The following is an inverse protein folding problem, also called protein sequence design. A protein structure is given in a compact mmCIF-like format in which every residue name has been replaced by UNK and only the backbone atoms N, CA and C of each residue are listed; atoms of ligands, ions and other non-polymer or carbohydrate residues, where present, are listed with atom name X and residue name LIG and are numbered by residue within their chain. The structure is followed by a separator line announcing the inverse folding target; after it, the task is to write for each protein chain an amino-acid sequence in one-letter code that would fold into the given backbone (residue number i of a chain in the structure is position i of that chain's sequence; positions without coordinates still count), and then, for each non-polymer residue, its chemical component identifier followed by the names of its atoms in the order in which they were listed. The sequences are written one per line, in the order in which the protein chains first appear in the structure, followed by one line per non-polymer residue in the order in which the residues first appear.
data_IF_871413883862
#
_entry.id   IF_871413883862
#
_cell.length_a   1.000
_cell.length_b   1.000
_cell.length_c   1.000
_cell.angle_alpha   90.00
_cell.angle_beta   90.00
_cell.angle_gamma   90.00
#
_symmetry.space_group_name_H-M   'P 1'
#
loop_
_entity.id
_entity.type
_entity.pdbx_description
1 polymer ?
#
# COMPACT_ATOMS: atom_id res chain seq x y z
N UNK A 1 -37.56 0.43 32.45
CA UNK A 1 -38.71 1.17 32.10
C UNK A 1 -37.48 1.93 30.68
N UNK A 2 -37.70 0.78 29.08
CA UNK A 2 -36.56 1.17 28.04
C UNK A 2 -36.46 2.86 27.85
N UNK A 3 -35.58 3.07 27.11
CA UNK A 3 -35.05 3.66 26.09
C UNK A 3 -33.63 3.51 25.37
N UNK A 4 -34.00 2.08 24.24
CA UNK A 4 -33.28 1.77 23.03
C UNK A 4 -33.04 3.33 21.99
N UNK A 5 -32.08 3.68 22.66
CA UNK A 5 -31.37 4.69 21.64
C UNK A 5 -30.43 4.72 20.57
N UNK A 6 -29.99 3.09 20.63
CA UNK A 6 -29.14 2.53 19.70
C UNK A 6 -29.52 1.96 18.47
N UNK A 7 -30.51 2.16 17.91
CA UNK A 7 -31.17 1.94 16.60
C UNK A 7 -30.37 2.61 15.40
N UNK A 8 -30.33 3.99 15.40
CA UNK A 8 -30.18 4.69 14.18
C UNK A 8 -28.73 5.44 14.34
N UNK A 9 -28.34 5.75 15.47
CA UNK A 9 -27.15 6.72 15.72
C UNK A 9 -26.02 5.90 15.98
N UNK A 10 -26.37 4.96 16.32
CA UNK A 10 -25.13 3.77 15.95
C UNK A 10 -24.74 3.18 14.63
N UNK A 11 -25.89 2.48 13.78
CA UNK A 11 -25.67 2.24 12.50
C UNK A 11 -24.74 3.12 11.23
N UNK A 12 -25.25 4.93 11.77
CA UNK A 12 -24.86 6.10 10.80
C UNK A 12 -23.52 6.01 11.62
N UNK A 13 -22.97 5.86 12.73
CA UNK A 13 -21.78 6.22 13.14
C UNK A 13 -20.63 5.07 12.50
N UNK A 14 -21.28 3.66 12.11
CA UNK A 14 -20.43 2.51 11.27
C UNK A 14 -20.27 2.44 9.95
N UNK A 15 -21.62 3.50 9.63
CA UNK A 15 -21.44 3.81 7.75
C UNK A 15 -20.31 4.71 7.48
N UNK A 16 -20.66 5.72 7.93
CA UNK A 16 -19.23 6.84 8.19
C UNK A 16 -17.80 6.30 8.14
N UNK A 17 -18.15 5.16 9.30
CA UNK A 17 -16.27 4.86 9.55
C UNK A 17 -15.95 3.66 8.11
N UNK A 18 -16.99 3.25 7.65
CA UNK A 18 -16.93 2.16 6.84
C UNK A 18 -16.32 2.89 5.35
N UNK A 19 -16.94 4.11 5.38
CA UNK A 19 -16.76 5.22 4.48
C UNK A 19 -15.26 5.58 4.33
N UNK A 20 -15.03 6.18 5.39
CA UNK A 20 -13.41 6.62 5.97
C UNK A 20 -12.71 5.55 5.71
N UNK A 21 -12.84 4.34 6.00
CA UNK A 21 -11.77 2.93 5.67
C UNK A 21 -11.67 3.25 4.32
N UNK A 22 -12.46 2.65 3.71
CA UNK A 22 -12.83 3.01 2.31
C UNK A 22 -12.08 3.78 1.68
N UNK A 23 -11.66 5.30 1.94
CA UNK A 23 -11.33 6.36 1.05
C UNK A 23 -9.87 6.21 1.71
N UNK A 24 -9.51 5.71 3.20
CA UNK A 24 -8.25 5.56 3.13
C UNK A 24 -7.57 4.53 2.28
N UNK A 25 -7.90 3.43 1.76
CA UNK A 25 -7.46 2.66 1.40
C UNK A 25 -8.11 2.79 -0.24
N UNK A 26 -8.64 3.30 -0.85
CA UNK A 26 -8.86 4.17 -1.94
C UNK A 26 -7.48 5.29 -2.31
N UNK A 27 -7.40 5.78 -1.00
CA UNK A 27 -6.03 7.26 -1.83
C UNK A 27 -4.63 6.19 -1.12
N UNK A 28 -4.41 5.31 -0.39
CA UNK A 28 -3.48 4.50 -0.57
C UNK A 28 -3.19 3.70 -1.96
N UNK A 29 -4.16 3.28 -2.56
CA UNK A 29 -4.37 2.21 -3.77
C UNK A 29 -3.74 3.17 -4.94
N UNK A 30 -4.56 4.86 -4.62
CA UNK A 30 -4.64 5.89 -5.92
C UNK A 30 -3.02 6.08 -5.78
N UNK A 31 -2.53 6.30 -4.71
CA UNK A 31 -1.33 6.55 -4.72
C UNK A 31 0.02 5.79 -5.30
N UNK A 32 -0.05 4.20 -5.01
CA UNK A 32 0.62 3.66 -5.03
C UNK A 32 0.32 3.09 -7.03
N UNK A 33 -0.88 3.44 -7.41
CA UNK A 33 -1.20 3.65 -8.56
C UNK A 33 -0.50 4.90 -9.68
N UNK A 34 -0.44 5.84 -8.73
CA UNK A 34 -0.01 6.92 -8.91
C UNK A 34 1.64 7.05 -9.37
N UNK A 35 2.18 6.48 -8.35
CA UNK A 35 3.69 5.99 -8.70
C UNK A 35 3.66 4.87 -9.70
N UNK A 36 2.82 4.05 -10.06
CA UNK A 36 2.63 3.04 -11.23
C UNK A 36 2.78 3.60 -12.97
N UNK A 37 3.12 5.18 -13.20
CA UNK A 37 3.43 6.13 -14.14
C UNK A 37 4.04 6.85 -13.57
N UNK A 38 5.50 6.40 -13.80
CA UNK A 38 6.54 7.01 -14.25
C UNK A 38 7.68 5.44 -15.08
N UNK A 39 7.42 5.56 -16.33
CA UNK A 39 8.50 4.84 -17.23
C UNK A 39 10.23 4.91 -16.80
N UNK A 40 11.04 5.66 -15.21
CA UNK A 40 12.30 5.38 -14.95
C UNK A 40 12.72 3.68 -15.16
N UNK A 41 13.21 3.71 -16.32
CA UNK A 41 13.85 2.29 -16.43
C UNK A 41 14.47 2.10 -15.26
N UNK A 42 14.94 2.62 -14.29
CA UNK A 42 15.26 2.19 -12.78
C UNK A 42 14.48 1.92 -12.01
N UNK A 43 13.23 2.40 -11.70
CA UNK A 43 12.44 1.72 -11.08
C UNK A 43 11.63 0.54 -11.18
N UNK A 44 11.31 -0.09 -12.56
CA UNK A 44 11.46 -1.11 -12.85
C UNK A 44 12.28 -2.54 -12.59
N UNK A 45 13.59 -2.02 -12.90
CA UNK A 45 15.08 -2.98 -12.06
C UNK A 45 14.93 -3.17 -10.45
N UNK A 46 14.64 -2.28 -10.12
CA UNK A 46 14.71 -1.81 -8.68
C UNK A 46 13.17 -2.54 -8.03
N UNK A 47 12.40 -2.49 -9.14
CA UNK A 47 11.30 -2.87 -8.10
C UNK A 47 11.24 -5.01 -8.30
N UNK A 48 11.85 -5.52 -9.29
CA UNK A 48 12.08 -6.91 -9.50
C UNK A 48 13.46 -7.21 -8.44
N UNK A 49 14.28 -6.63 -8.19
CA UNK A 49 15.29 -6.78 -6.82
C UNK A 49 14.38 -6.84 -5.93
N UNK A 50 13.70 -6.05 -5.71
CA UNK A 50 12.61 -5.93 -3.89
C UNK A 50 11.94 -6.99 -3.99
N UNK A 51 11.07 -7.22 -5.24
CA UNK A 51 10.36 -8.53 -5.39
C UNK A 51 10.79 -9.88 -4.84
N UNK A 52 12.38 -9.98 -5.60
CA UNK A 52 12.82 -11.13 -5.35
C UNK A 52 13.74 -11.51 -3.98
N UNK A 53 13.80 -10.25 -3.55
CA UNK A 53 14.21 -9.95 -2.08
C UNK A 53 13.29 -10.43 -1.27
N UNK A 54 11.87 -9.82 -1.36
CA UNK A 54 10.71 -9.94 -0.68
C UNK A 54 10.11 -12.11 -0.86
N UNK A 55 10.61 -12.31 -1.55
CA UNK A 55 10.03 -13.51 -2.04
C UNK A 55 11.37 -14.58 -0.69
N UNK A 56 12.34 -13.93 -0.80
CA UNK A 56 13.40 -14.31 -0.21
C UNK A 56 14.62 -15.48 -1.10
N UNK A 57 14.41 -14.93 -2.34
CA UNK A 57 15.17 -15.97 -3.48
C UNK A 57 16.35 -15.44 -3.42
N UNK A 58 16.99 -14.03 -2.76
CA UNK A 58 18.03 -13.28 -2.75
C UNK A 58 18.35 -12.77 -1.24
N UNK A 59 19.72 -12.84 -0.98
CA UNK A 59 20.10 -12.74 0.34
C UNK A 59 19.97 -10.97 0.38
N UNK A 60 20.37 -10.09 1.45
CA UNK A 60 20.49 -8.77 1.94
C UNK A 60 21.57 -8.05 1.03
N UNK A 61 23.18 -9.00 1.17
CA UNK A 61 24.17 -8.97 0.61
C UNK A 61 23.88 -8.41 -0.87
N UNK A 62 23.12 -9.88 -1.38
CA UNK A 62 23.20 -9.46 -2.95
C UNK A 62 22.20 -8.44 -3.95
N UNK A 63 20.69 -8.03 -2.72
CA UNK A 63 20.33 -7.07 -2.99
C UNK A 63 20.92 -5.22 -2.87
N UNK A 64 21.87 -5.28 -2.08
CA UNK A 64 22.76 -4.54 -1.80
C UNK A 64 23.81 -4.07 -2.79
N UNK A 65 24.34 -5.19 -3.32
CA UNK A 65 25.26 -5.01 -4.63
C UNK A 65 24.47 -4.75 -5.95
N UNK A 66 23.11 -5.24 -6.39
CA UNK A 66 22.96 -5.23 -7.09
C UNK A 66 21.91 -3.52 -7.62
N UNK A 67 21.52 -2.87 -6.06
CA UNK A 67 21.43 -1.67 -6.17
C UNK A 67 22.12 -0.40 -6.50
N UNK A 68 23.22 -0.93 -5.75
CA UNK A 68 24.68 -0.17 -6.30
C UNK A 68 25.09 -0.27 -7.65
N UNK A 69 24.89 -1.42 -8.22
CA UNK A 69 25.09 -1.26 -9.77
C UNK A 69 24.35 -0.41 -10.44
N UNK A 70 22.60 -0.80 -10.03
CA UNK A 70 21.47 0.35 -10.92
C UNK A 70 21.65 1.59 -10.91
N UNK A 71 22.00 1.88 -9.33
CA UNK A 71 21.85 3.39 -8.88
C UNK A 71 23.72 4.32 -9.46
N UNK A 72 24.71 3.77 -9.95
CA UNK A 72 25.86 4.00 -10.53
C UNK A 72 25.60 4.42 -11.92
#
# INVERSE_FOLDING_TARGET
MMHYGFGYGGMFMWIIFLIVIGLLIYFIVQAQKTKGQTPTQNESHLDILKRRYAKGEITKEEYERMKKDLEG
#
